data_IF_057350697478
#
_entry.id   IF_057350697478
#
_cell.length_a   1.000
_cell.length_b   1.000
_cell.length_c   1.000
_cell.angle_alpha   90.00
_cell.angle_beta   90.00
_cell.angle_gamma   90.00
#
_symmetry.space_group_name_H-M   'P 1'
#
loop_
_entity.id
_entity.type
_entity.pdbx_description
1 polymer ?
#
# COMPACT_ATOMS: atom_id res chain seq x y z
N UNK A 1 31.31 -17.13 24.99
CA UNK A 1 29.67 -16.09 24.92
C UNK A 1 28.77 -17.40 24.70
N UNK A 2 27.52 -17.15 25.18
CA UNK A 2 26.70 -18.12 24.69
C UNK A 2 25.94 -17.32 23.58
N UNK A 3 24.89 -18.22 23.25
CA UNK A 3 24.68 -17.65 21.71
C UNK A 3 23.19 -17.06 21.76
N UNK A 4 23.10 -16.21 21.02
CA UNK A 4 21.82 -15.04 21.46
C UNK A 4 21.89 -14.43 20.07
N UNK A 5 20.03 -14.23 19.46
CA UNK A 5 19.81 -13.33 18.52
C UNK A 5 19.39 -11.71 19.10
N UNK A 6 20.51 -10.68 18.61
CA UNK A 6 20.52 -9.34 19.19
C UNK A 6 20.00 -8.75 18.18
N UNK A 7 19.63 -8.84 17.34
CA UNK A 7 17.85 -7.90 16.66
C UNK A 7 16.83 -8.07 17.56
N UNK A 8 16.86 -6.70 17.72
CA UNK A 8 15.48 -6.59 18.97
C UNK A 8 13.74 -6.80 18.18
N UNK A 9 13.89 -6.03 16.42
CA UNK A 9 13.01 -5.97 16.43
C UNK A 9 13.28 -5.91 14.51
N UNK A 10 11.79 -6.08 13.83
CA UNK A 10 11.85 -6.52 12.41
C UNK A 10 11.71 -4.59 11.98
N UNK A 11 11.97 -4.47 10.78
CA UNK A 11 10.90 -3.04 10.26
C UNK A 11 9.80 -3.92 9.64
N UNK A 12 8.51 -2.91 9.58
CA UNK A 12 7.54 -3.03 8.54
C UNK A 12 7.76 -2.93 7.23
N UNK A 13 6.86 -3.13 6.50
CA UNK A 13 7.05 -3.20 5.21
C UNK A 13 5.63 -2.73 4.72
N UNK A 14 5.92 -3.13 3.13
CA UNK A 14 4.50 -2.40 2.13
C UNK A 14 4.24 -3.18 1.40
N UNK A 15 2.62 -3.77 1.28
CA UNK A 15 1.93 -4.59 0.05
C UNK A 15 3.13 -4.17 -1.13
N UNK A 16 3.36 -4.96 -1.82
CA UNK A 16 3.77 -4.82 -3.27
C UNK A 16 5.34 -4.34 -3.58
N UNK A 17 5.96 -3.63 -2.32
CA UNK A 17 6.95 -3.23 -1.98
C UNK A 17 8.46 -4.15 -1.61
N UNK A 18 9.47 -3.71 -2.02
CA UNK A 18 10.62 -4.66 -1.95
C UNK A 18 11.30 -4.89 -0.65
N UNK A 19 10.96 -5.85 0.13
CA UNK A 19 11.64 -5.74 1.73
C UNK A 19 12.92 -6.44 1.71
N UNK A 20 14.01 -6.05 2.67
CA UNK A 20 14.82 -6.49 2.88
C UNK A 20 15.07 -6.61 4.28
N UNK A 21 16.01 -7.26 5.22
CA UNK A 21 15.94 -6.91 6.64
C UNK A 21 17.73 -8.32 7.05
N UNK A 22 17.89 -8.15 7.44
CA UNK A 22 19.43 -9.39 8.08
C UNK A 22 18.98 -9.61 9.83
N UNK A 23 18.99 -10.96 10.19
CA UNK A 23 19.01 -10.72 11.32
C UNK A 23 20.38 -11.24 12.07
N UNK A 24 21.05 -10.86 13.16
CA UNK A 24 22.20 -10.61 13.75
C UNK A 24 22.55 -11.30 15.26
N UNK A 25 22.53 -12.44 15.30
CA UNK A 25 23.47 -13.21 16.41
C UNK A 25 24.96 -12.65 17.09
N UNK A 26 25.09 -13.07 18.14
CA UNK A 26 26.63 -12.45 19.20
C UNK A 26 26.62 -13.98 19.80
N UNK A 27 27.68 -14.07 20.19
CA UNK A 27 28.14 -15.43 21.05
C UNK A 27 28.38 -17.00 20.20
N UNK A 28 28.29 -18.20 20.76
CA UNK A 28 28.36 -19.14 19.78
C UNK A 28 29.67 -19.32 18.87
N UNK A 29 29.68 -20.48 18.12
CA UNK A 29 30.64 -20.57 17.21
C UNK A 29 30.22 -20.02 16.11
N UNK A 30 30.88 -19.45 15.44
CA UNK A 30 30.43 -19.24 13.82
C UNK A 30 30.87 -20.54 13.13
N UNK A 31 30.39 -20.74 11.53
CA UNK A 31 29.39 -19.49 10.90
C UNK A 31 27.97 -20.11 11.90
N UNK A 32 27.13 -19.41 11.45
CA UNK A 32 25.69 -19.31 12.13
C UNK A 32 24.71 -19.36 11.04
N UNK A 33 23.56 -21.00 11.19
CA UNK A 33 22.43 -21.14 10.31
C UNK A 33 21.44 -20.50 11.04
N UNK A 34 20.37 -19.71 10.13
CA UNK A 34 19.07 -19.20 10.52
C UNK A 34 17.96 -20.74 9.81
N UNK A 35 16.95 -20.83 10.84
CA UNK A 35 15.56 -21.55 9.93
C UNK A 35 14.44 -20.62 10.94
N UNK A 36 13.31 -21.14 10.17
CA UNK A 36 11.84 -20.53 10.98
C UNK A 36 12.01 -21.81 11.22
N UNK A 37 11.00 -21.32 12.30
CA UNK A 37 10.30 -22.97 13.31
C UNK A 37 8.70 -23.02 13.59
N UNK A 38 8.36 -21.78 13.56
CA UNK A 38 7.18 -21.52 14.00
C UNK A 38 6.56 -19.94 13.57
N UNK A 39 4.94 -19.81 13.31
CA UNK A 39 3.87 -18.88 12.68
C UNK A 39 4.32 -19.19 10.95
N UNK A 40 4.32 -17.96 10.55
CA UNK A 40 4.45 -17.32 8.98
C UNK A 40 5.17 -16.59 9.22
N UNK A 41 5.82 -16.42 7.94
CA UNK A 41 6.60 -15.03 7.48
C UNK A 41 5.38 -14.54 6.65
N UNK A 42 5.03 -13.30 6.12
CA UNK A 42 4.37 -12.35 5.25
C UNK A 42 4.46 -13.24 3.73
N UNK A 43 3.29 -13.47 3.66
CA UNK A 43 3.53 -14.04 2.24
C UNK A 43 4.56 -13.21 0.65
N UNK A 44 5.18 -14.06 0.33
CA UNK A 44 6.12 -13.40 -0.58
C UNK A 44 7.15 -13.00 -0.36
N UNK A 45 7.64 -13.08 1.49
CA UNK A 45 8.99 -13.19 2.09
C UNK A 45 9.22 -14.31 2.46
N UNK A 46 10.63 -14.60 2.37
CA UNK A 46 11.31 -15.79 2.56
C UNK A 46 12.50 -15.35 3.55
N UNK A 47 12.71 -16.45 4.46
CA UNK A 47 14.16 -16.40 5.35
C UNK A 47 14.92 -17.02 4.70
N UNK A 48 16.46 -17.13 4.59
CA UNK A 48 17.31 -17.38 3.74
C UNK A 48 18.46 -17.81 5.19
N UNK A 49 19.31 -19.03 4.79
CA UNK A 49 19.80 -19.99 6.08
C UNK A 49 21.21 -18.64 6.51
N UNK A 50 21.59 -17.59 5.29
CA UNK A 50 22.33 -16.70 6.17
C UNK A 50 21.75 -15.56 7.19
N UNK A 51 20.24 -15.42 7.40
CA UNK A 51 19.34 -14.86 7.98
C UNK A 51 18.65 -13.61 7.60
N UNK A 52 19.29 -13.42 6.49
CA UNK A 52 18.05 -12.39 5.31
C UNK A 52 16.84 -12.74 5.44
N UNK A 53 16.19 -12.09 5.92
CA UNK A 53 14.59 -12.27 5.36
C UNK A 53 14.42 -10.96 3.96
N UNK A 54 14.14 -11.70 3.02
CA UNK A 54 13.87 -10.50 1.75
C UNK A 54 12.52 -11.20 0.76
N UNK A 55 12.34 -10.47 0.02
CA UNK A 55 11.23 -10.86 -1.10
C UNK A 55 10.02 -9.89 -1.43
N UNK A 56 9.04 -9.82 -1.98
CA UNK A 56 8.04 -8.51 -2.11
C UNK A 56 6.64 -9.47 -1.44
N UNK A 57 6.10 -8.57 -0.17
CA UNK A 57 4.55 -9.08 0.09
C UNK A 57 3.54 -8.69 -0.21
N UNK A 58 2.64 -9.85 -0.80
CA UNK A 58 1.40 -9.82 -1.27
C UNK A 58 0.16 -10.18 -0.66
N UNK A 59 0.19 -9.79 0.62
CA UNK A 59 -0.65 -10.03 1.55
C UNK A 59 -0.26 -8.78 2.82
N UNK A 60 -1.57 -8.10 3.14
CA UNK A 60 -1.64 -7.12 3.99
C UNK A 60 -1.57 -7.57 5.50
N UNK A 61 -1.00 -7.41 6.91
CA UNK A 61 -2.15 -7.54 7.93
C UNK A 61 -0.10 -7.86 8.64
N UNK A 62 -0.44 -8.25 10.34
CA UNK A 62 0.83 -8.38 11.34
C UNK A 62 0.82 -10.04 11.10
N UNK A 63 2.33 -10.15 10.88
CA UNK A 63 2.94 -11.78 10.88
C UNK A 63 3.68 -12.17 11.92
N UNK A 64 3.37 -12.77 12.58
CA UNK A 64 4.52 -13.21 13.68
C UNK A 64 5.23 -14.52 14.12
N UNK A 65 6.47 -14.73 13.52
CA UNK A 65 6.96 -16.30 13.64
C UNK A 65 8.12 -16.23 14.08
N UNK A 66 8.49 -17.29 14.62
CA UNK A 66 9.99 -17.66 15.45
C UNK A 66 10.95 -18.10 14.57
N UNK A 67 12.02 -17.52 14.73
CA UNK A 67 13.21 -18.07 14.24
C UNK A 67 14.18 -18.97 15.24
N UNK A 68 15.30 -19.63 14.63
CA UNK A 68 16.29 -20.13 15.09
C UNK A 68 17.44 -20.17 14.78
N UNK A 69 18.53 -19.49 15.30
CA UNK A 69 19.65 -19.14 15.01
C UNK A 69 20.31 -20.45 15.34
N UNK A 70 21.56 -21.26 14.61
CA UNK A 70 22.21 -22.59 14.80
C UNK A 70 23.74 -22.00 14.69
N UNK A 71 24.61 -22.47 15.98
CA UNK A 71 25.99 -22.02 15.03
C UNK A 71 26.26 -23.43 15.42
N UNK A 72 27.72 -23.13 14.69
CA UNK A 72 28.51 -24.19 14.45
C UNK A 72 28.84 -25.81 14.67
N UNK A 73 28.69 -25.17 16.14
CA UNK A 73 28.96 -26.66 17.56
C UNK A 73 27.59 -26.77 17.76
N UNK A 74 26.64 -26.60 16.97
CA UNK A 74 24.83 -27.06 17.00
C UNK A 74 24.16 -26.34 18.52
N UNK A 75 24.96 -25.22 19.21
CA UNK A 75 24.15 -24.21 19.96
C UNK A 75 22.94 -23.93 19.28
N UNK A 76 21.92 -23.74 20.14
CA UNK A 76 20.43 -23.03 19.18
C UNK A 76 20.18 -21.95 20.43
N UNK A 77 19.51 -20.97 19.44
CA UNK A 77 18.66 -19.84 19.83
C UNK A 77 17.55 -19.37 19.28
N UNK A 78 16.22 -19.08 19.76
CA UNK A 78 15.24 -18.81 19.37
C UNK A 78 14.03 -17.51 19.91
N UNK A 79 13.94 -17.03 18.49
CA UNK A 79 13.33 -15.60 19.28
C UNK A 79 12.16 -15.14 18.08
N UNK A 80 11.17 -14.38 18.63
CA UNK A 80 9.85 -13.97 18.00
C UNK A 80 10.18 -12.89 17.54
N UNK A 81 9.23 -12.62 16.23
CA UNK A 81 9.35 -11.72 15.74
C UNK A 81 8.72 -11.39 14.87
N UNK A 82 7.87 -9.77 15.15
CA UNK A 82 6.47 -10.11 14.11
C UNK A 82 7.04 -8.73 12.79
N UNK A 83 6.28 -8.76 11.90
CA UNK A 83 6.44 -8.13 10.80
C UNK A 83 5.12 -7.62 10.02
N UNK A 84 4.52 -6.50 10.65
CA UNK A 84 3.56 -5.56 9.74
C UNK A 84 3.45 -5.53 8.17
N UNK A 85 2.84 -5.98 7.54
CA UNK A 85 2.80 -5.24 5.83
C UNK A 85 1.77 -4.50 5.86
N UNK A 86 1.64 -3.13 5.35
CA UNK A 86 1.15 -2.12 5.51
C UNK A 86 -0.05 -2.00 3.92
N UNK A 87 -1.16 -1.16 4.02
CA UNK A 87 -1.37 -1.21 2.41
C UNK A 87 -0.11 -0.10 1.68
N UNK A 88 -0.35 0.06 0.78
CA UNK A 88 0.57 0.92 -0.58
C UNK A 88 0.03 2.34 0.24
N UNK A 89 0.63 3.50 -0.11
CA UNK A 89 -0.21 4.47 0.16
C UNK A 89 -1.53 4.74 -0.99
N UNK A 90 -2.61 5.39 -0.71
CA UNK A 90 -3.59 5.96 -0.95
C UNK A 90 -3.39 7.14 -2.20
N UNK A 91 -4.02 6.79 -3.54
CA UNK A 91 -3.50 7.62 -4.67
C UNK A 91 -4.22 7.54 -5.96
N UNK A 92 -4.69 9.01 -6.16
CA UNK A 92 -5.90 9.15 -7.17
C UNK A 92 -4.43 8.98 -8.48
N UNK A 93 -5.21 8.17 -9.37
CA UNK A 93 -4.34 7.86 -10.53
C UNK A 93 -4.82 7.63 -11.89
N UNK A 94 -6.24 8.51 -12.14
CA UNK A 94 -6.59 9.61 -13.51
C UNK A 94 -5.68 10.88 -13.13
N UNK A 95 -4.88 10.76 -14.35
CA UNK A 95 -3.92 12.34 -14.31
C UNK A 95 -4.48 13.40 -14.10
N UNK A 96 -5.65 13.12 -15.33
CA UNK A 96 -6.40 14.61 -16.26
C UNK A 96 -7.89 13.76 -16.89
N UNK A 97 -8.96 14.83 -16.67
CA UNK A 97 -10.36 14.16 -17.36
C UNK A 97 -9.86 15.53 -18.74
N UNK A 98 -10.60 14.21 -19.56
CA UNK A 98 -10.91 14.92 -20.93
C UNK A 98 -11.65 16.52 -21.36
N UNK A 99 -11.30 17.24 -22.20
CA UNK A 99 -12.77 18.46 -21.82
C UNK A 99 -14.24 17.47 -22.24
N UNK A 100 -15.14 18.48 -22.26
CA UNK A 100 -16.38 18.26 -22.43
C UNK A 100 -16.78 18.51 -23.25
N UNK A 101 -18.08 18.65 -24.29
CA UNK A 101 -18.88 19.15 -25.19
C UNK A 101 -20.36 19.46 -24.69
N UNK A 102 -20.61 20.91 -24.86
CA UNK A 102 -21.95 21.23 -24.43
C UNK A 102 -22.69 20.64 -25.18
N UNK A 103 -24.25 20.09 -23.92
CA UNK A 103 -24.81 18.79 -24.36
C UNK A 103 -24.81 17.44 -24.95
N UNK A 104 -23.27 17.18 -24.69
CA UNK A 104 -23.09 15.83 -25.28
C UNK A 104 -22.82 15.37 -24.02
N UNK A 105 -23.58 13.77 -23.57
CA UNK A 105 -23.30 13.33 -22.91
C UNK A 105 -21.76 12.98 -22.29
N UNK A 106 -21.47 13.47 -21.07
CA UNK A 106 -19.82 12.68 -20.49
C UNK A 106 -19.98 11.79 -19.48
N UNK A 107 -18.71 11.18 -19.17
CA UNK A 107 -18.60 9.62 -18.57
C UNK A 107 -17.79 9.67 -18.53
N UNK A 108 -16.67 9.67 -17.76
CA UNK A 108 -15.38 9.58 -17.17
C UNK A 108 -14.54 8.47 -15.68
N UNK A 109 -14.21 7.69 -15.38
CA UNK A 109 -13.89 7.04 -14.64
C UNK A 109 -12.93 8.25 -13.37
N UNK A 110 -12.79 8.07 -12.71
CA UNK A 110 -11.80 8.26 -11.50
C UNK A 110 -11.13 6.79 -10.44
N UNK A 111 -9.90 7.21 -11.15
CA UNK A 111 -9.43 5.83 -10.21
C UNK A 111 -8.74 5.98 -9.68
N UNK A 112 -8.51 4.76 -8.57
CA UNK A 112 -7.53 5.07 -7.27
C UNK A 112 -6.39 3.87 -6.99
N UNK A 113 -5.44 3.93 -5.94
CA UNK A 113 -4.82 2.69 -6.12
C UNK A 113 -4.04 2.88 -4.68
N UNK A 114 -3.35 1.72 -3.99
CA UNK A 114 -2.86 1.77 -2.83
C UNK A 114 -4.16 1.66 -1.49
N UNK A 115 -3.97 2.36 -0.44
CA UNK A 115 -4.65 2.12 0.37
C UNK A 115 -5.63 0.65 0.75
N UNK A 116 -6.64 1.18 1.42
CA UNK A 116 -7.41 -0.25 1.76
C UNK A 116 -9.06 -0.39 1.02
N UNK A 117 -9.51 -1.25 0.21
CA UNK A 117 -10.60 -1.33 -0.44
C UNK A 117 -11.94 -1.46 0.78
N UNK A 118 -13.15 -0.90 0.47
CA UNK A 118 -13.57 -0.21 -0.66
C UNK A 118 -13.22 1.68 -0.47
N UNK A 119 -13.29 1.72 -1.93
CA UNK A 119 -13.27 3.55 -1.81
C UNK A 119 -14.36 4.33 -1.75
N UNK A 120 -14.26 5.37 -1.10
CA UNK A 120 -15.56 6.19 -1.40
C UNK A 120 -14.96 7.55 -1.83
N UNK A 121 -15.78 8.29 -2.94
CA UNK A 121 -15.15 9.48 -3.68
C UNK A 121 -16.03 10.71 -3.17
N UNK A 122 -15.36 11.65 -3.50
CA UNK A 122 -16.56 13.19 -3.12
C UNK A 122 -15.93 14.12 -3.98
N UNK A 123 -16.30 15.40 -3.92
CA UNK A 123 -15.65 16.79 -4.19
C UNK A 123 -15.55 17.45 -3.23
N UNK A 124 -14.22 17.47 -3.20
CA UNK A 124 -13.55 17.92 -2.34
C UNK A 124 -13.59 20.33 -1.95
N UNK A 125 -13.64 20.17 -2.99
CA UNK A 125 -13.69 21.81 -3.50
C UNK A 125 -14.13 22.04 -4.96
N UNK A 126 -14.56 23.29 -5.40
CA UNK A 126 -14.80 23.49 -6.56
C UNK A 126 -15.86 23.12 -7.29
N UNK A 127 -16.39 23.69 -7.83
CA UNK A 127 -17.97 23.60 -8.57
C UNK A 127 -17.47 22.19 -10.11
N UNK A 128 -18.28 21.22 -9.72
CA UNK A 128 -18.10 20.33 -11.00
C UNK A 128 -18.96 21.01 -12.33
N UNK A 129 -18.67 20.81 -13.60
CA UNK A 129 -19.76 21.24 -14.64
C UNK A 129 -21.10 20.86 -14.61
N UNK A 130 -22.01 22.58 -14.54
CA UNK A 130 -23.15 21.95 -14.51
C UNK A 130 -23.92 21.10 -15.50
N UNK A 131 -24.37 20.00 -14.54
CA UNK A 131 -24.72 19.10 -15.11
C UNK A 131 -23.98 17.40 -15.19
N UNK A 132 -23.18 17.28 -14.73
CA UNK A 132 -22.28 16.95 -14.24
C UNK A 132 -22.47 16.57 -12.85
N UNK A 133 -22.13 15.03 -11.90
CA UNK A 133 -22.03 13.98 -11.12
C UNK A 133 -21.25 13.12 -11.06
N UNK A 134 -20.60 13.25 -9.77
CA UNK A 134 -19.92 12.15 -9.17
C UNK A 134 -20.26 11.27 -8.25
N UNK A 135 -20.65 9.79 -8.64
CA UNK A 135 -20.99 8.46 -8.29
C UNK A 135 -19.88 8.35 -6.85
N UNK A 136 -20.38 8.41 -5.79
CA UNK A 136 -19.39 8.62 -4.82
C UNK A 136 -19.02 6.92 -4.58
N UNK A 137 -19.59 5.63 -4.92
CA UNK A 137 -19.00 4.73 -4.66
C UNK A 137 -18.33 3.84 -5.60
N UNK A 138 -18.24 4.29 -6.99
CA UNK A 138 -17.53 4.13 -8.21
C UNK A 138 -16.56 4.90 -8.90
N UNK A 139 -16.39 6.36 -8.24
CA UNK A 139 -15.80 7.43 -8.97
C UNK A 139 -16.10 7.87 -10.53
N UNK A 140 -17.37 8.12 -10.83
CA UNK A 140 -17.38 7.68 -12.33
C UNK A 140 -17.68 9.29 -12.16
N UNK A 141 -17.18 10.25 -12.44
CA UNK A 141 -17.74 11.43 -13.19
C UNK A 141 -18.65 11.40 -14.74
N UNK A 142 -20.16 11.81 -14.52
CA UNK A 142 -20.88 11.35 -15.39
C UNK A 142 -21.92 12.50 -15.91
N UNK A 143 -22.86 12.78 -16.80
CA UNK A 143 -24.00 13.55 -17.20
C UNK A 143 -23.63 14.28 -18.41
N UNK A 144 -24.51 15.25 -18.64
CA UNK A 144 -24.56 16.23 -19.70
C UNK A 144 -24.47 17.71 -19.31
N UNK A 145 -23.15 18.31 -19.46
CA UNK A 145 -22.72 19.30 -19.22
C UNK A 145 -23.15 20.48 -20.01
N UNK A 146 -24.12 21.38 -19.39
CA UNK A 146 -25.21 22.66 -20.16
C UNK A 146 -24.66 24.30 -19.94
N UNK A 147 -23.40 24.52 -19.66
CA UNK A 147 -22.95 26.00 -19.37
C UNK A 147 -20.98 25.28 -19.87
N UNK A 148 -21.18 26.21 -20.74
CA UNK A 148 -19.67 26.30 -21.28
C UNK A 148 -18.41 27.52 -20.61
N UNK A 149 -17.81 26.64 -20.10
CA UNK A 149 -16.15 27.09 -19.23
C UNK A 149 -15.82 26.34 -18.78
N UNK A 150 -14.47 27.25 -18.10
CA UNK A 150 -13.50 26.33 -17.25
C UNK A 150 -13.73 26.28 -15.79
N UNK A 151 -14.35 24.86 -15.43
CA UNK A 151 -14.33 24.36 -13.92
C UNK A 151 -13.09 23.86 -13.65
N UNK A 152 -12.50 24.09 -12.84
CA UNK A 152 -11.55 23.64 -11.83
C UNK A 152 -12.17 22.97 -10.14
N UNK A 153 -12.03 21.89 -10.30
CA UNK A 153 -12.43 20.95 -8.65
C UNK A 153 -11.68 20.15 -8.32
N UNK A 154 -11.71 20.20 -6.89
CA UNK A 154 -10.71 19.08 -6.52
C UNK A 154 -11.58 17.78 -5.68
N UNK A 155 -11.53 16.16 -6.13
CA UNK A 155 -11.74 15.25 -5.93
C UNK A 155 -10.68 14.63 -4.91
N UNK A 156 -11.58 14.24 -3.98
CA UNK A 156 -10.92 13.47 -2.88
C UNK A 156 -10.97 12.23 -3.05
N UNK A 157 -10.61 10.89 -2.33
CA UNK A 157 -10.94 9.77 -2.56
C UNK A 157 -10.42 9.36 -0.87
N UNK A 158 -11.15 8.56 -0.41
CA UNK A 158 -11.30 8.05 1.38
C UNK A 158 -11.07 6.47 0.93
N UNK A 159 -10.29 5.63 1.75
CA UNK A 159 -9.93 4.15 1.58
C UNK A 159 -10.73 3.58 2.96
N UNK A 160 -11.10 2.74 2.92
CA UNK A 160 -11.47 1.89 4.09
C UNK A 160 -11.11 2.00 5.93
N UNK A 161 -9.78 2.20 5.61
CA UNK A 161 -8.53 2.69 6.55
C UNK A 161 -8.63 4.02 7.25
N UNK A 162 -9.79 4.98 6.17
CA UNK A 162 -9.87 6.49 6.50
C UNK A 162 -8.52 7.25 6.14
N UNK A 163 -7.69 6.90 5.19
CA UNK A 163 -6.61 7.48 4.40
C UNK A 163 -7.22 7.92 3.81
N UNK A 164 -6.87 9.40 3.23
CA UNK A 164 -7.32 10.16 2.02
C UNK A 164 -6.31 10.33 1.09
N UNK A 165 -6.93 10.63 -0.15
CA UNK A 165 -6.07 10.87 -1.27
C UNK A 165 -6.78 11.96 -2.07
N UNK A 166 -5.98 13.18 -2.47
CA UNK A 166 -7.30 14.31 -3.61
C UNK A 166 -6.15 14.72 -4.39
N UNK A 167 -6.93 15.23 -5.80
CA UNK A 167 -6.59 15.68 -6.90
C UNK A 167 -7.26 16.67 -7.63
N UNK A 168 -6.62 17.77 -8.01
CA UNK A 168 -7.46 18.49 -9.06
C UNK A 168 -7.67 18.71 -9.96
N UNK A 169 -8.58 18.96 -10.95
CA UNK A 169 -9.00 18.38 -12.29
C UNK A 169 -9.48 20.03 -12.94
N UNK A 170 -9.09 19.79 -14.45
CA UNK A 170 -9.61 21.45 -14.86
C UNK A 170 -10.62 20.34 -16.01
N UNK A 171 -11.47 20.69 -15.65
CA UNK A 171 -12.52 20.43 -17.74
C UNK A 171 -13.26 21.64 -18.00
N UNK A 172 -12.41 22.06 -19.38
CA UNK A 172 -13.21 22.54 -20.21
C UNK A 172 -14.65 22.65 -20.71
N UNK A 173 -15.41 23.04 -20.64
CA UNK A 173 -16.95 22.53 -21.64
C UNK A 173 -16.78 23.89 -22.55
N UNK A 174 -17.07 23.31 -24.27
CA UNK A 174 -17.03 24.18 -25.18
C UNK A 174 -18.05 23.23 -26.12
N UNK A 175 -18.35 24.17 -27.28
CA UNK A 175 -19.83 23.53 -28.62
C UNK A 175 -18.64 22.56 -29.03
#
# INVERSE_FOLDING_TARGET
SSLIITTSSLPNGNLGASYSSTLAASGGATPYTWSQQSGSLPNGLVLYTNGQISGTPTTIGGFTFTVRVTDNVGSTYDKSFTVTINSAALSITTSSLPNAINGTYYSQTISASGGTAPYAWSVLSGPLPTGLGLNPSTGVLSGTPTVEQDFTFTIQVTDAAANTANRQYTISVSH
#
